data_IF_917351142858
#
_entry.id   IF_917351142858
#
_cell.length_a   1.000
_cell.length_b   1.000
_cell.length_c   1.000
_cell.angle_alpha   90.00
_cell.angle_beta   90.00
_cell.angle_gamma   90.00
#
_symmetry.space_group_name_H-M   'P 1'
#
loop_
_entity.id
_entity.type
_entity.pdbx_description
1 polymer ?
#
# COMPACT_ATOMS: atom_id res chain seq x y z
N UNK A 1 18.25 41.36 67.73
CA UNK A 1 17.90 39.55 67.81
C UNK A 1 16.58 39.19 68.37
N UNK A 2 15.77 38.92 68.26
CA UNK A 2 15.32 37.99 67.07
C UNK A 2 13.92 37.70 66.53
N UNK A 3 13.88 38.06 65.16
CA UNK A 3 12.71 38.41 64.41
C UNK A 3 11.49 36.92 64.76
N UNK A 4 10.47 37.44 64.72
CA UNK A 4 8.92 36.38 65.15
C UNK A 4 8.31 37.02 63.61
N UNK A 5 8.23 35.79 62.69
CA UNK A 5 7.41 35.96 61.16
C UNK A 5 6.62 34.88 61.57
N UNK A 6 5.49 35.33 61.23
CA UNK A 6 4.02 34.55 61.38
C UNK A 6 3.68 34.15 60.06
N UNK A 7 3.60 32.84 59.31
CA UNK A 7 3.33 32.34 58.41
C UNK A 7 2.08 32.15 58.27
N UNK A 8 1.58 33.09 57.33
CA UNK A 8 -0.19 32.49 56.76
C UNK A 8 -0.12 31.75 55.58
N UNK A 9 -0.65 30.64 55.85
CA UNK A 9 -0.90 29.87 54.28
C UNK A 9 -2.18 30.24 53.23
N UNK A 10 -1.52 30.20 52.19
CA UNK A 10 -2.88 29.52 51.01
C UNK A 10 -2.12 29.28 49.99
N UNK A 11 -2.70 27.84 49.39
CA UNK A 11 -3.39 27.46 48.13
C UNK A 11 -2.47 27.18 47.22
N UNK A 12 -2.01 25.95 47.30
CA UNK A 12 -1.30 24.49 46.21
C UNK A 12 -2.11 24.26 45.45
N UNK A 13 -2.66 25.26 44.37
CA UNK A 13 -3.36 24.41 42.85
C UNK A 13 -3.05 23.08 42.30
N UNK A 14 -3.87 22.38 42.44
CA UNK A 14 -3.26 20.95 42.16
C UNK A 14 -4.05 21.11 40.56
N UNK A 15 -3.06 21.61 39.50
CA UNK A 15 -3.41 21.38 38.14
C UNK A 15 -3.39 20.05 37.63
N UNK A 16 -4.97 19.47 37.36
CA UNK A 16 -5.26 18.10 36.86
C UNK A 16 -4.52 18.66 35.61
N UNK A 17 -3.68 17.87 35.05
CA UNK A 17 -3.70 17.80 33.52
C UNK A 17 -4.11 16.69 33.12
N UNK A 18 -5.12 17.49 32.41
CA UNK A 18 -6.22 16.25 31.71
C UNK A 18 -5.24 15.99 31.05
N UNK A 19 -5.24 14.26 30.85
CA UNK A 19 -4.43 13.61 29.96
C UNK A 19 -4.90 13.28 28.97
N UNK A 20 -5.01 14.01 27.61
CA UNK A 20 -5.93 13.67 26.64
C UNK A 20 -5.30 12.63 25.89
N UNK A 21 -6.03 11.54 26.06
CA UNK A 21 -5.61 9.66 25.72
C UNK A 21 -5.93 10.52 24.22
N UNK A 22 -4.79 10.93 23.01
CA UNK A 22 -4.55 10.33 22.05
C UNK A 22 -5.11 8.39 22.20
N UNK A 23 -5.84 8.71 20.34
CA UNK A 23 -6.65 7.23 20.37
C UNK A 23 -5.29 7.00 19.44
N UNK A 24 -4.90 5.59 20.03
CA UNK A 24 -3.43 4.81 19.70
C UNK A 24 -3.98 4.76 18.31
N UNK A 25 -3.09 5.50 16.97
CA UNK A 25 -3.69 4.86 15.34
C UNK A 25 -3.17 3.78 15.54
N UNK A 26 -3.82 2.70 15.44
CA UNK A 26 -3.23 1.30 14.84
C UNK A 26 -2.53 2.01 13.61
N UNK A 27 -1.19 1.90 13.68
CA UNK A 27 -0.77 1.63 12.04
C UNK A 27 -1.34 0.34 11.31
N UNK A 28 -1.45 0.51 9.68
CA UNK A 28 -1.56 -0.37 8.39
C UNK A 28 -0.96 -1.95 9.43
N UNK A 29 -1.43 -2.59 9.35
CA UNK A 29 -1.09 -3.94 9.56
C UNK A 29 -1.91 -4.55 8.15
N UNK A 30 -0.42 -5.06 7.14
CA UNK A 30 -0.49 -5.61 5.98
C UNK A 30 0.37 -7.21 5.94
N UNK A 31 -0.61 -8.14 5.61
CA UNK A 31 0.89 -9.16 5.49
C UNK A 31 0.66 -9.38 3.20
N UNK A 32 1.69 -9.13 3.11
CA UNK A 32 1.66 -9.20 1.61
C UNK A 32 1.72 -10.29 1.03
N UNK A 33 1.97 -11.84 1.66
CA UNK A 33 1.56 -13.09 1.36
C UNK A 33 0.33 -13.30 1.35
N UNK A 34 -0.51 -12.88 1.97
CA UNK A 34 -2.04 -13.40 2.33
C UNK A 34 -2.39 -12.24 1.95
N UNK A 35 -2.93 -11.28 2.12
CA UNK A 35 -3.54 -10.14 1.65
C UNK A 35 -4.15 -10.14 2.87
N UNK A 36 -3.94 -10.10 4.17
CA UNK A 36 -4.93 -10.20 5.46
C UNK A 36 -4.05 -9.12 5.84
N UNK A 37 -4.77 -8.52 6.94
CA UNK A 37 -4.23 -7.32 8.00
C UNK A 37 -5.29 -6.59 8.53
N UNK A 38 -4.71 -5.09 9.05
CA UNK A 38 -6.07 -4.45 9.12
C UNK A 38 -5.28 -2.86 9.04
N UNK A 39 -6.59 -1.98 8.32
CA UNK A 39 -6.63 -0.52 8.00
C UNK A 39 -7.08 0.18 8.87
N UNK A 40 -6.11 1.09 9.91
CA UNK A 40 -7.14 1.80 10.89
C UNK A 40 -8.28 2.63 10.22
N UNK A 41 -9.23 3.28 10.99
CA UNK A 41 -9.88 4.17 10.07
C UNK A 41 -8.87 6.15 10.36
N UNK A 42 -7.96 6.13 11.05
CA UNK A 42 -7.08 7.36 10.31
C UNK A 42 -6.52 7.24 9.79
N UNK A 43 -5.89 6.05 8.73
CA UNK A 43 -4.69 6.08 7.76
C UNK A 43 -5.75 6.04 6.52
N UNK A 44 -7.41 6.14 6.57
CA UNK A 44 -8.23 6.07 5.47
C UNK A 44 -8.66 7.69 5.48
N UNK A 45 -8.29 7.98 6.18
CA UNK A 45 -9.00 9.31 6.92
C UNK A 45 -8.16 10.26 6.47
N UNK A 46 -6.72 9.47 6.33
CA UNK A 46 -5.64 10.84 6.45
C UNK A 46 -5.42 10.65 4.59
N UNK A 47 -5.74 9.45 4.10
CA UNK A 47 -5.01 9.39 2.76
C UNK A 47 -6.23 9.93 1.86
N UNK A 48 -7.48 9.69 2.25
CA UNK A 48 -8.62 10.07 2.03
C UNK A 48 -8.74 11.46 2.21
N UNK A 49 -8.20 12.42 2.91
CA UNK A 49 -8.69 13.80 3.76
C UNK A 49 -9.97 14.06 3.79
N UNK A 50 -10.39 12.75 4.70
CA UNK A 50 -11.87 13.23 5.21
C UNK A 50 -11.55 13.18 6.74
N UNK A 51 -12.69 14.04 7.18
CA UNK A 51 -13.57 13.85 8.28
C UNK A 51 -14.24 12.52 8.91
N UNK A 52 -14.08 12.59 10.52
CA UNK A 52 -15.23 10.78 10.69
C UNK A 52 -16.49 10.92 9.92
N UNK A 53 -17.14 12.29 9.94
CA UNK A 53 -18.47 12.43 9.20
C UNK A 53 -18.61 11.53 7.67
N UNK A 54 -17.72 11.68 7.10
CA UNK A 54 -17.27 11.84 5.67
C UNK A 54 -16.82 10.12 5.64
N UNK A 55 -16.06 9.58 6.22
CA UNK A 55 -15.74 8.09 6.79
C UNK A 55 -16.82 7.61 7.17
N UNK A 56 -17.63 8.04 8.08
CA UNK A 56 -19.00 7.04 8.83
C UNK A 56 -20.04 6.75 7.37
N UNK A 57 -19.80 7.95 6.56
CA UNK A 57 -20.90 8.16 5.39
C UNK A 57 -20.99 6.96 4.22
N UNK A 58 -19.14 7.12 4.01
CA UNK A 58 -19.00 6.56 3.14
C UNK A 58 -18.12 5.03 2.68
N UNK A 59 -17.75 4.34 4.29
CA UNK A 59 -17.37 3.49 4.09
C UNK A 59 -17.84 1.89 3.82
N UNK A 60 -18.90 1.99 3.34
CA UNK A 60 -19.10 0.68 2.46
C UNK A 60 -18.77 0.92 1.34
N UNK A 61 -18.34 1.79 0.49
CA UNK A 61 -18.00 2.44 -0.66
C UNK A 61 -16.50 2.03 -1.22
N UNK A 62 -15.60 2.06 0.12
CA UNK A 62 -14.34 2.40 0.10
C UNK A 62 -13.81 1.00 -0.22
N UNK A 63 -12.97 0.61 -1.13
CA UNK A 63 -12.39 -1.19 -1.36
C UNK A 63 -10.73 -0.76 -1.06
N UNK A 64 -10.23 -1.38 -1.32
CA UNK A 64 -8.56 -2.25 -1.19
C UNK A 64 -8.07 -2.99 -2.30
N UNK A 65 -6.61 -2.12 -2.74
CA UNK A 65 -5.93 -3.09 -3.96
C UNK A 65 -4.59 -3.05 -3.10
N UNK A 66 -4.24 -3.97 -4.01
CA UNK A 66 -2.49 -4.21 -3.92
C UNK A 66 -1.97 -4.27 -5.17
N UNK A 67 -0.69 -3.54 -5.35
CA UNK A 67 -0.08 -3.33 -6.39
C UNK A 67 1.24 -3.48 -6.40
N UNK A 68 1.90 -4.11 -7.58
CA UNK A 68 3.07 -4.40 -7.45
C UNK A 68 3.38 -4.27 -9.27
N UNK A 69 4.71 -3.63 -9.45
CA UNK A 69 5.47 -3.74 -11.13
C UNK A 69 6.73 -4.25 -10.64
N UNK A 70 7.13 -5.36 -11.31
CA UNK A 70 8.29 -5.22 -11.99
C UNK A 70 8.78 -5.05 -13.35
N UNK A 71 10.27 -5.08 -13.33
CA UNK A 71 10.74 -4.21 -14.26
C UNK A 71 12.00 -5.78 -15.01
N UNK A 72 11.47 -6.23 -15.97
CA UNK A 72 12.88 -7.01 -16.50
C UNK A 72 12.88 -6.84 -17.89
N UNK A 73 14.56 -6.81 -17.87
CA UNK A 73 15.57 -6.75 -18.84
C UNK A 73 15.68 -8.20 -19.87
N UNK A 74 14.90 -8.26 -21.43
CA UNK A 74 15.14 -9.35 -21.57
C UNK A 74 15.74 -9.21 -22.82
N UNK A 75 16.61 -10.24 -23.34
CA UNK A 75 18.03 -10.76 -24.23
C UNK A 75 17.52 -10.76 -25.31
N UNK A 76 17.11 -10.70 -26.49
CA UNK A 76 16.71 -10.99 -28.10
C UNK A 76 18.25 -11.25 -28.97
N UNK A 77 18.63 -12.76 -29.25
CA UNK A 77 19.56 -12.86 -30.15
C UNK A 77 18.95 -13.18 -31.31
N UNK A 78 19.48 -13.09 -32.43
CA UNK A 78 19.17 -13.89 -33.53
C UNK A 78 20.27 -13.49 -34.71
N UNK A 79 20.34 -14.07 -35.60
CA UNK A 79 21.36 -14.05 -37.00
C UNK A 79 20.96 -13.30 -37.75
N UNK A 80 22.05 -12.26 -38.22
CA UNK A 80 22.10 -11.36 -39.80
C UNK A 80 21.96 -11.93 -40.85
N UNK A 81 21.77 -10.95 -41.86
CA UNK A 81 21.90 -11.88 -43.31
C UNK A 81 23.17 -12.38 -43.62
N UNK A 82 24.14 -11.38 -43.03
CA UNK A 82 25.56 -11.98 -42.94
C UNK A 82 25.94 -12.55 -41.97
N UNK A 83 24.93 -13.36 -41.22
CA UNK A 83 25.69 -14.98 -40.63
C UNK A 83 26.48 -14.49 -39.22
N UNK A 84 26.34 -13.14 -38.96
CA UNK A 84 26.84 -12.66 -37.98
C UNK A 84 25.38 -12.58 -37.03
N UNK A 85 26.04 -12.52 -35.65
CA UNK A 85 25.08 -12.59 -33.58
C UNK A 85 23.85 -10.86 -34.41
N UNK A 86 23.24 -10.78 -33.98
CA UNK A 86 22.70 -9.61 -33.32
C UNK A 86 21.72 -10.06 -31.70
N UNK A 87 22.02 -8.63 -31.29
CA UNK A 87 21.07 -8.95 -30.05
C UNK A 87 20.50 -7.75 -29.72
N UNK A 88 19.57 -7.63 -28.72
CA UNK A 88 19.22 -6.35 -28.40
C UNK A 88 18.27 -6.89 -27.08
N UNK A 89 18.55 -5.57 -26.32
CA UNK A 89 17.56 -5.61 -24.90
C UNK A 89 16.48 -4.91 -25.17
N UNK A 90 15.39 -5.52 -24.31
CA UNK A 90 14.28 -4.72 -24.42
C UNK A 90 13.54 -4.93 -22.74
N UNK A 91 12.97 -3.79 -22.61
CA UNK A 91 12.23 -2.86 -20.92
C UNK A 91 10.93 -3.67 -20.87
N UNK A 92 10.68 -4.87 -19.88
CA UNK A 92 9.18 -5.22 -19.98
C UNK A 92 9.04 -5.26 -19.17
N UNK A 93 8.01 -3.77 -18.87
CA UNK A 93 7.51 -3.96 -17.66
C UNK A 93 5.90 -4.80 -17.53
N UNK A 94 5.94 -5.43 -15.82
CA UNK A 94 4.70 -6.63 -15.89
C UNK A 94 4.21 -6.17 -14.56
N UNK A 95 2.93 -5.29 -14.73
CA UNK A 95 2.29 -4.90 -13.29
C UNK A 95 1.05 -6.11 -12.96
N UNK A 96 1.24 -6.17 -11.72
CA UNK A 96 -0.67 -6.86 -10.76
C UNK A 96 -0.75 -6.05 -10.23
N UNK A 97 -2.37 -6.02 -10.85
CA UNK A 97 -2.85 -5.29 -9.74
C UNK A 97 -4.20 -6.11 -9.18
N UNK A 98 -4.18 -6.41 -7.73
CA UNK A 98 -4.62 -7.44 -7.08
C UNK A 98 -6.05 -6.43 -5.92
N UNK A 99 -7.12 -7.10 -6.16
CA UNK A 99 -8.16 -6.76 -4.87
C UNK A 99 -8.52 -7.16 -3.75
N UNK A 100 -8.08 -6.46 -2.67
CA UNK A 100 -7.86 -6.57 -1.68
C UNK A 100 -9.56 -6.78 -0.96
N UNK A 101 -10.01 -8.37 -0.28
CA UNK A 101 -11.33 -7.99 0.44
C UNK A 101 -11.42 -7.66 1.77
N UNK A 102 -12.28 -6.58 1.93
CA UNK A 102 -12.18 -6.01 3.19
C UNK A 102 -13.93 -6.06 3.79
N UNK A 103 -13.73 -6.37 5.22
CA UNK A 103 -14.90 -6.02 5.99
C UNK A 103 -15.03 -4.71 6.95
N UNK A 104 -15.86 -3.91 7.11
CA UNK A 104 -15.67 -2.85 7.92
C UNK A 104 -15.84 -3.28 9.46
N UNK A 105 -14.60 -2.51 10.27
CA UNK A 105 -14.29 -2.71 11.71
C UNK A 105 -15.48 -1.66 12.51
N UNK A 106 -16.22 -2.09 13.80
CA UNK A 106 -16.92 -1.22 14.60
C UNK A 106 -16.90 -1.54 16.05
N UNK A 107 -16.98 -0.28 16.40
CA UNK A 107 -16.50 -0.21 18.19
C UNK A 107 -18.48 -0.79 18.31
N UNK A 108 -18.98 -1.85 18.92
CA UNK A 108 -20.12 -1.73 19.11
C UNK A 108 -20.10 -1.57 20.77
N UNK A 109 -19.07 -0.61 21.77
CA UNK A 109 -19.38 0.13 22.61
C UNK A 109 -19.74 1.44 22.40
N UNK A 110 -19.30 2.19 21.00
CA UNK A 110 -18.78 3.25 20.96
C UNK A 110 -20.33 3.92 19.77
N UNK A 111 -21.42 3.67 20.09
CA UNK A 111 -22.24 3.87 19.22
C UNK A 111 -22.01 3.00 17.76
N UNK A 112 -21.47 1.84 17.52
CA UNK A 112 -21.23 1.21 16.27
C UNK A 112 -20.35 2.55 15.11
N UNK A 113 -19.28 2.93 15.78
CA UNK A 113 -18.28 3.93 15.02
C UNK A 113 -17.45 3.05 15.00
N UNK A 114 -16.98 3.12 12.96
CA UNK A 114 -16.08 2.86 12.40
C UNK A 114 -15.01 2.92 12.86
N UNK A 115 -14.18 2.16 13.39
CA UNK A 115 -12.51 2.07 13.72
C UNK A 115 -11.68 1.12 12.49
N UNK A 116 -12.51 0.59 11.65
CA UNK A 116 -11.33 0.59 10.74
C UNK A 116 -11.84 -0.38 9.64
N UNK A 117 -11.08 -1.48 9.18
CA UNK A 117 -10.98 -2.49 7.99
C UNK A 117 -10.38 -3.35 8.12
N UNK A 118 -11.11 -4.35 8.29
CA UNK A 118 -10.46 -5.84 8.59
C UNK A 118 -10.14 -6.47 6.93
N UNK A 119 -8.79 -6.89 6.71
CA UNK A 119 -8.64 -7.51 5.31
C UNK A 119 -8.37 -8.73 5.44
N UNK A 120 -9.57 -9.24 4.57
CA UNK A 120 -9.48 -10.59 4.55
C UNK A 120 -9.11 -11.67 3.60
N UNK A 121 -8.22 -10.98 3.05
CA UNK A 121 -7.06 -11.96 1.86
C UNK A 121 -7.18 -10.97 0.43
N UNK A 122 -7.01 -11.53 -0.25
CA UNK A 122 -6.76 -11.25 -1.95
C UNK A 122 -8.06 -12.17 -2.74
N UNK A 123 -8.28 -11.05 -3.26
CA UNK A 123 -9.70 -11.00 -4.60
C UNK A 123 -8.85 -11.25 -6.01
N UNK A 124 -9.63 -10.89 -7.10
CA UNK A 124 -9.22 -11.01 -8.03
C UNK A 124 -8.03 -10.37 -8.53
N UNK A 125 -7.27 -11.05 -9.15
CA UNK A 125 -5.83 -10.33 -10.42
C UNK A 125 -6.45 -10.44 -11.43
N UNK A 126 -5.53 -9.13 -11.64
CA UNK A 126 -5.28 -8.74 -13.40
C UNK A 126 -3.56 -8.27 -13.37
N UNK A 127 -3.55 -8.69 -14.62
CA UNK A 127 -1.95 -8.27 -14.91
C UNK A 127 -1.72 -7.66 -16.31
N UNK A 128 -0.96 -7.15 -16.63
CA UNK A 128 -0.59 -5.76 -17.92
C UNK A 128 0.95 -6.48 -18.22
N UNK A 129 1.05 -7.05 -19.29
CA UNK A 129 2.50 -7.15 -19.96
C UNK A 129 2.67 -8.60 -19.78
N UNK A 130 3.33 -9.18 -20.40
CA UNK A 130 3.99 -10.62 -20.16
C UNK A 130 5.40 -10.94 -20.49
N UNK A 131 6.07 -11.52 -19.21
CA UNK A 131 7.41 -11.60 -19.57
C UNK A 131 7.64 -12.44 -20.22
N UNK A 132 8.70 -12.18 -21.10
CA UNK A 132 9.33 -13.21 -22.01
C UNK A 132 9.79 -14.76 -21.13
N UNK A 133 9.82 -15.97 -22.04
CA UNK A 133 10.45 -16.55 -21.85
C UNK A 133 11.79 -17.46 -22.31
N UNK A 134 12.61 -17.26 -21.88
CA UNK A 134 14.18 -18.25 -22.65
C UNK A 134 13.75 -19.06 -23.27
N UNK A 135 14.12 -19.44 -24.37
CA UNK A 135 14.05 -20.25 -25.71
C UNK A 135 12.85 -19.64 -26.74
N UNK A 136 11.97 -19.09 -26.08
CA UNK A 136 10.89 -18.32 -26.96
C UNK A 136 10.66 -17.66 -28.03
N UNK A 137 10.42 -17.24 -29.11
CA UNK A 137 10.29 -16.14 -30.26
C UNK A 137 10.44 -14.75 -29.87
N UNK A 138 11.52 -14.37 -30.40
CA UNK A 138 11.20 -12.59 -30.16
C UNK A 138 11.83 -12.11 -31.65
N UNK A 139 11.65 -10.73 -31.77
CA UNK A 139 11.93 -10.10 -32.75
C UNK A 139 12.95 -8.77 -32.28
N UNK A 140 13.78 -9.43 -32.64
CA UNK A 140 15.32 -8.11 -32.74
C UNK A 140 15.04 -7.46 -34.28
N UNK A 141 15.28 -6.25 -34.18
CA UNK A 141 15.34 -5.49 -35.09
C UNK A 141 14.87 -5.85 -36.13
N UNK A 142 13.58 -6.54 -36.60
CA UNK A 142 12.78 -6.86 -37.46
C UNK A 142 12.54 -8.16 -38.19
N UNK A 143 13.84 -9.02 -37.37
CA UNK A 143 14.21 -10.55 -38.03
C UNK A 143 13.48 -10.93 -36.36
N UNK A 144 13.77 -12.33 -37.21
CA UNK A 144 13.57 -13.86 -35.97
C UNK A 144 14.36 -14.24 -34.96
N UNK A 145 14.43 -13.53 -33.82
CA UNK A 145 15.30 -14.00 -32.65
C UNK A 145 14.55 -15.65 -31.76
N UNK A 146 15.18 -15.61 -30.92
CA UNK A 146 15.11 -16.03 -29.74
C UNK A 146 15.61 -15.43 -28.17
N UNK A 147 14.98 -15.23 -27.27
CA UNK A 147 15.24 -14.34 -25.77
C UNK A 147 16.26 -15.52 -25.63
N UNK A 148 17.10 -14.82 -24.87
CA UNK A 148 18.24 -16.07 -24.62
C UNK A 148 18.33 -15.61 -23.19
N UNK A 149 17.50 -14.59 -22.47
CA UNK A 149 18.26 -14.17 -21.08
C UNK A 149 16.66 -13.00 -21.02
N UNK A 150 16.54 -13.10 -19.47
CA UNK A 150 15.31 -12.68 -18.88
C UNK A 150 15.62 -12.95 -17.20
N UNK A 151 16.17 -10.98 -16.71
CA UNK A 151 16.45 -10.91 -15.16
C UNK A 151 15.23 -9.92 -14.92
N UNK A 152 15.14 -10.06 -13.96
CA UNK A 152 14.33 -9.03 -13.20
C UNK A 152 15.61 -7.87 -12.82
N UNK A 153 14.91 -6.75 -13.24
CA UNK A 153 16.06 -5.23 -12.95
C UNK A 153 15.45 -4.83 -11.68
N UNK A 154 14.41 -4.77 -11.44
CA UNK A 154 13.77 -4.05 -10.02
C UNK A 154 12.51 -4.49 -9.83
N UNK A 155 11.82 -4.38 -8.56
CA UNK A 155 10.65 -4.63 -8.16
C UNK A 155 9.96 -3.55 -7.07
N UNK A 156 8.92 -3.18 -7.84
CA UNK A 156 8.58 -2.03 -6.13
C UNK A 156 8.48 -2.65 -4.95
N UNK A 157 8.32 -3.54 -4.90
CA UNK A 157 7.91 -4.92 -3.73
C UNK A 157 6.66 -4.70 -2.97
N UNK A 158 5.80 -3.83 -4.14
CA UNK A 158 3.89 -3.71 -3.83
C UNK A 158 3.54 -2.64 -3.28
N UNK A 159 2.41 -2.18 -2.87
CA UNK A 159 1.81 -1.11 -2.16
C UNK A 159 0.08 -1.60 -2.22
N UNK A 160 -0.57 -1.77 -0.93
CA UNK A 160 -1.64 -1.61 -0.60
C UNK A 160 -2.28 0.03 -0.66
N UNK A 161 -3.33 0.19 -1.16
CA UNK A 161 -3.79 1.35 -1.74
C UNK A 161 -5.44 1.37 -0.88
N UNK A 162 -5.92 2.18 -0.83
CA UNK A 162 -7.35 3.01 -0.67
C UNK A 162 -7.96 3.24 -1.88
N UNK A 163 -9.13 3.02 -2.04
CA UNK A 163 -9.91 3.53 -3.34
C UNK A 163 -11.25 3.72 -2.76
N UNK A 164 -11.86 4.93 -3.12
CA UNK A 164 -13.04 5.44 -3.33
C UNK A 164 -13.34 6.61 -4.70
N UNK A 165 -14.29 6.13 -5.16
CA UNK A 165 -14.71 6.43 -6.51
C UNK A 165 -13.67 6.67 -7.45
N UNK A 166 -12.51 7.67 -7.93
CA UNK A 166 -11.98 7.86 -9.17
C UNK A 166 -10.59 8.10 -7.98
N UNK A 167 -10.44 8.19 -6.64
CA UNK A 167 -9.48 8.41 -5.90
C UNK A 167 -8.50 7.00 -5.51
N UNK A 168 -7.40 7.08 -5.48
CA UNK A 168 -6.88 5.90 -5.28
C UNK A 168 -5.25 6.24 -4.82
N UNK A 169 -5.02 6.15 -3.12
CA UNK A 169 -4.19 6.63 -2.59
C UNK A 169 -3.13 5.61 -2.11
N UNK A 170 -2.35 5.08 -2.33
CA UNK A 170 -1.11 4.57 -1.37
C UNK A 170 -1.12 4.54 -0.02
N UNK A 171 -1.20 3.59 0.99
CA UNK A 171 -1.10 3.34 2.71
C UNK A 171 -0.29 2.40 3.52
N UNK A 172 0.07 1.56 2.79
CA UNK A 172 1.24 0.62 3.03
C UNK A 172 2.27 0.14 1.93
#
# INVERSE_FOLDING_TARGET
MLKRVVTGAAATAFAATLALATPATAAVTFDPATGTGFVGKGDVQTALVWNNQQLQKNASAISFSYESEDLYSARCEWVTGEGTKGEQLHQVTYKRHTSVQSTVAYDPRVRNQITGFNLTGFGTTTTSGTVPVVGEACQGDGREGTWTAVELTSSSGGGLYVNHLSTTVRIY
#
